data_IF_065216945304
#
_entry.id   IF_065216945304
#
_cell.length_a   1.000
_cell.length_b   1.000
_cell.length_c   1.000
_cell.angle_alpha   90.00
_cell.angle_beta   90.00
_cell.angle_gamma   90.00
#
_symmetry.space_group_name_H-M   'P 1'
#
loop_
_entity.id
_entity.type
_entity.pdbx_description
1 polymer ?
#
# COMPACT_ATOMS: atom_id res chain seq x y z
N UNK A 1 -44.26 -24.53 31.29
CA UNK A 1 -43.55 -25.23 30.32
C UNK A 1 -42.68 -26.81 31.23
N UNK A 2 -43.15 -27.55 30.76
CA UNK A 2 -42.54 -29.25 32.17
C UNK A 2 -41.45 -29.63 31.73
N UNK A 3 -40.00 -29.65 32.87
CA UNK A 3 -38.79 -30.18 32.21
C UNK A 3 -38.85 -31.16 31.37
N UNK A 4 -40.08 -32.40 30.92
CA UNK A 4 -40.35 -32.98 29.66
C UNK A 4 -39.98 -32.38 28.71
N UNK A 5 -40.60 -30.83 28.35
CA UNK A 5 -40.44 -30.28 27.37
C UNK A 5 -38.85 -29.61 26.77
N UNK A 6 -38.53 -28.88 28.04
CA UNK A 6 -36.99 -28.69 27.69
C UNK A 6 -36.19 -29.58 27.30
N UNK A 7 -36.21 -31.14 27.61
CA UNK A 7 -35.07 -32.18 27.46
C UNK A 7 -35.70 -32.66 25.78
N UNK A 8 -36.47 -31.64 25.13
CA UNK A 8 -36.68 -32.13 23.60
C UNK A 8 -35.95 -31.00 22.75
N UNK A 9 -35.87 -30.21 23.58
CA UNK A 9 -35.30 -28.69 22.94
C UNK A 9 -33.56 -29.04 23.10
N UNK A 10 -33.10 -29.77 23.60
CA UNK A 10 -31.55 -30.34 24.08
C UNK A 10 -31.12 -30.66 22.60
N UNK A 11 -31.40 -31.70 21.90
CA UNK A 11 -30.67 -31.85 20.57
C UNK A 11 -30.57 -30.65 19.64
N UNK A 12 -31.45 -30.05 19.47
CA UNK A 12 -31.91 -28.41 18.54
C UNK A 12 -30.03 -28.03 18.94
N UNK A 13 -30.78 -27.82 20.61
CA UNK A 13 -29.36 -26.33 21.03
C UNK A 13 -27.96 -27.15 20.65
N UNK A 14 -27.87 -28.23 20.84
CA UNK A 14 -26.61 -29.19 20.59
C UNK A 14 -25.91 -28.93 19.31
N UNK A 15 -27.27 -29.23 18.16
CA UNK A 15 -26.70 -28.76 16.76
C UNK A 15 -26.56 -27.55 16.79
N UNK A 16 -27.32 -26.52 17.31
CA UNK A 16 -27.02 -25.03 17.13
C UNK A 16 -25.18 -24.84 17.68
N UNK A 17 -25.10 -25.47 19.18
CA UNK A 17 -23.35 -25.14 19.60
C UNK A 17 -22.41 -25.42 18.68
N UNK A 18 -22.83 -26.64 18.04
CA UNK A 18 -21.55 -27.10 17.02
C UNK A 18 -22.04 -26.54 15.58
N UNK A 19 -22.48 -25.84 15.21
CA UNK A 19 -22.44 -24.82 14.24
C UNK A 19 -21.91 -23.82 14.20
N UNK A 20 -22.24 -23.03 15.46
CA UNK A 20 -21.27 -21.41 16.23
C UNK A 20 -20.16 -22.43 16.32
N UNK A 21 -19.54 -23.24 16.48
CA UNK A 21 -18.07 -23.49 16.74
C UNK A 21 -17.33 -23.74 15.20
N UNK A 22 -18.09 -23.92 14.27
CA UNK A 22 -17.28 -24.04 13.08
C UNK A 22 -17.65 -22.70 12.60
N UNK A 23 -17.96 -21.78 12.83
CA UNK A 23 -17.52 -20.55 12.37
C UNK A 23 -16.49 -20.04 11.71
N UNK A 24 -15.81 -19.83 10.82
CA UNK A 24 -14.24 -19.51 10.63
C UNK A 24 -13.76 -18.24 11.06
N UNK A 25 -13.18 -18.10 11.92
CA UNK A 25 -12.42 -16.86 12.38
C UNK A 25 -11.84 -16.27 11.19
N UNK A 26 -12.65 -15.43 10.87
CA UNK A 26 -11.97 -14.02 9.83
C UNK A 26 -10.75 -13.52 10.45
N UNK A 27 -9.59 -13.88 10.91
CA UNK A 27 -8.91 -12.82 11.22
C UNK A 27 -8.97 -12.08 10.38
N UNK A 28 -9.15 -10.39 10.26
CA UNK A 28 -8.76 -9.74 9.62
C UNK A 28 -6.96 -9.57 10.05
N UNK A 29 -6.29 -10.60 10.04
CA UNK A 29 -4.70 -9.99 10.58
C UNK A 29 -4.19 -9.09 9.46
N UNK A 30 -4.17 -8.12 10.04
CA UNK A 30 -3.50 -6.59 9.68
C UNK A 30 -2.10 -6.58 9.45
N UNK A 31 -1.63 -7.37 9.20
CA UNK A 31 -0.01 -8.41 8.51
C UNK A 31 0.13 -7.37 7.78
N UNK A 32 1.06 -5.79 8.14
CA UNK A 32 1.85 -5.73 7.28
C UNK A 32 2.96 -5.81 6.62
N UNK A 33 2.93 -6.61 5.60
CA UNK A 33 3.89 -7.29 4.81
C UNK A 33 4.76 -6.32 4.31
N UNK A 34 6.65 -6.29 4.62
CA UNK A 34 7.23 -5.99 4.43
C UNK A 34 7.27 -5.98 2.89
N UNK A 35 6.45 -5.89 1.81
CA UNK A 35 7.01 -5.95 0.48
C UNK A 35 7.66 -4.93 -0.26
N UNK A 36 7.09 -3.63 0.23
CA UNK A 36 7.82 -2.64 -0.57
C UNK A 36 9.01 -2.48 0.33
N UNK A 37 9.96 -1.21 -0.30
CA UNK A 37 11.40 -0.57 -0.24
C UNK A 37 11.43 0.29 -0.90
N UNK A 38 11.46 1.29 -0.23
CA UNK A 38 11.91 2.67 -0.85
C UNK A 38 13.67 2.88 -0.52
N UNK A 39 14.32 3.17 -1.25
CA UNK A 39 16.12 3.03 -0.56
C UNK A 39 16.34 4.76 -1.66
N UNK A 40 16.77 5.33 -1.20
CA UNK A 40 17.44 6.85 -1.43
C UNK A 40 19.03 6.86 -1.43
N UNK A 41 19.83 6.64 -2.78
CA UNK A 41 21.19 6.85 -2.82
C UNK A 41 21.99 7.68 -1.89
N UNK A 42 21.62 8.59 -1.84
CA UNK A 42 22.00 9.98 -1.07
C UNK A 42 21.11 9.81 -0.05
N UNK A 43 21.93 10.71 1.30
CA UNK A 43 21.31 11.03 2.84
C UNK A 43 20.84 12.09 2.44
N UNK A 44 20.93 13.27 1.84
CA UNK A 44 21.05 14.60 1.79
C UNK A 44 20.38 15.09 0.13
N UNK A 45 19.51 15.28 -0.41
CA UNK A 45 19.33 16.18 -1.51
C UNK A 45 19.52 17.57 -1.50
N UNK A 46 20.09 17.59 -2.38
CA UNK A 46 20.23 19.67 -2.11
C UNK A 46 18.64 20.26 -2.99
N UNK A 47 18.56 21.29 -2.85
CA UNK A 47 17.39 22.01 -2.60
C UNK A 47 16.95 22.47 -4.08
N UNK A 48 15.88 21.79 -5.15
CA UNK A 48 16.20 21.67 -6.43
C UNK A 48 17.16 20.98 -6.87
N UNK A 49 17.57 20.29 -6.41
CA UNK A 49 18.56 18.71 -7.06
C UNK A 49 17.80 17.79 -7.79
N UNK A 50 17.69 17.30 -8.63
CA UNK A 50 16.94 15.49 -8.91
C UNK A 50 17.87 14.85 -8.11
N UNK A 51 16.97 13.44 -7.56
CA UNK A 51 17.58 12.64 -7.19
C UNK A 51 16.56 11.26 -7.02
N UNK A 52 17.60 10.12 -7.29
CA UNK A 52 17.10 8.48 -8.11
C UNK A 52 16.72 8.52 -6.69
N UNK A 53 14.95 8.27 -6.68
CA UNK A 53 14.64 7.46 -5.50
C UNK A 53 14.18 6.07 -6.02
N UNK A 54 15.01 4.55 -5.77
CA UNK A 54 14.88 3.50 -5.92
C UNK A 54 13.62 2.60 -5.02
N UNK A 55 12.72 1.77 -6.28
CA UNK A 55 11.56 1.72 -5.30
C UNK A 55 11.68 0.03 -5.67
N UNK A 56 11.33 -0.99 -4.83
CA UNK A 56 11.04 -2.37 -4.75
C UNK A 56 10.01 -2.42 -4.18
N UNK A 57 9.27 -3.72 -5.31
CA UNK A 57 8.52 -4.46 -4.43
C UNK A 57 8.15 -6.36 -4.63
N UNK A 58 8.04 -7.12 -3.55
CA UNK A 58 8.54 -7.89 -3.70
C UNK A 58 6.83 -8.72 -3.71
N UNK A 59 6.14 -8.80 -3.81
CA UNK A 59 4.45 -8.69 -3.50
C UNK A 59 4.21 -9.38 -4.99
N UNK A 60 4.86 -10.36 -5.02
CA UNK A 60 4.00 -11.17 -6.55
C UNK A 60 2.50 -10.62 -7.35
N UNK A 61 1.83 -10.32 -6.50
CA UNK A 61 0.48 -10.16 -6.68
C UNK A 61 0.21 -9.00 -7.18
N UNK A 62 0.78 -7.81 -6.49
CA UNK A 62 -0.02 -6.36 -6.38
C UNK A 62 1.02 -5.61 -8.10
N UNK A 63 -0.02 -5.38 -8.81
CA UNK A 63 -0.03 -4.87 -10.16
C UNK A 63 0.22 -3.43 -10.42
N UNK A 64 0.18 -2.83 -8.66
CA UNK A 64 0.04 -1.14 -8.93
C UNK A 64 0.22 -0.95 -7.46
N UNK A 65 0.99 0.00 -7.25
CA UNK A 65 1.61 1.21 -6.27
C UNK A 65 0.93 2.31 -6.47
N UNK A 66 0.28 2.83 -5.04
CA UNK A 66 0.52 4.04 -4.52
C UNK A 66 1.20 5.13 -4.06
N UNK A 67 2.43 5.93 -4.25
CA UNK A 67 3.46 6.19 -2.94
C UNK A 67 3.14 8.22 -3.35
N UNK A 68 2.27 8.15 -1.73
CA UNK A 68 2.06 9.77 -1.86
C UNK A 68 3.46 10.60 -1.46
N UNK A 69 3.65 11.38 -2.42
CA UNK A 69 4.57 12.11 -1.92
C UNK A 69 4.43 13.84 -1.30
N UNK A 70 5.33 14.23 -0.64
CA UNK A 70 5.22 15.14 0.17
C UNK A 70 5.09 16.67 -0.55
N UNK A 71 4.38 17.25 -0.33
CA UNK A 71 4.11 18.99 -1.11
C UNK A 71 5.23 19.62 -1.85
N UNK A 72 6.57 18.69 -0.50
CA UNK A 72 7.72 19.53 -1.19
C UNK A 72 8.35 18.86 -2.31
N UNK A 73 8.05 17.87 -3.06
CA UNK A 73 8.61 17.39 -3.84
C UNK A 73 7.94 17.05 -5.14
N UNK A 74 8.52 17.48 -6.29
CA UNK A 74 8.12 17.26 -7.75
C UNK A 74 8.61 15.63 -8.56
N UNK A 75 7.64 14.67 -8.79
CA UNK A 75 7.95 13.85 -10.31
C UNK A 75 8.57 14.32 -11.62
N UNK A 76 10.01 14.21 -11.90
CA UNK A 76 10.57 14.40 -13.11
C UNK A 76 10.04 12.54 -13.85
N UNK A 77 9.51 13.00 -14.87
CA UNK A 77 9.41 12.25 -15.87
C UNK A 77 10.61 11.65 -16.15
N UNK A 78 10.58 9.85 -15.67
CA UNK A 78 11.92 9.46 -16.49
C UNK A 78 11.32 8.15 -17.40
N UNK A 79 11.60 7.90 -18.25
CA UNK A 79 11.42 7.10 -19.33
C UNK A 79 11.77 5.45 -18.66
N UNK A 80 11.12 4.71 -18.26
CA UNK A 80 10.68 3.13 -17.76
C UNK A 80 10.66 1.92 -18.61
N UNK A 81 11.13 1.34 -18.99
CA UNK A 81 10.92 -0.03 -19.59
C UNK A 81 10.48 -1.03 -18.33
N UNK A 82 10.01 -0.59 -17.49
CA UNK A 82 9.45 -2.07 -16.44
C UNK A 82 8.28 -1.64 -15.68
N UNK A 83 8.16 -0.46 -15.66
CA UNK A 83 6.73 0.71 -15.29
C UNK A 83 6.39 1.48 -15.73
N UNK A 84 4.87 1.19 -15.90
CA UNK A 84 4.77 2.92 -16.36
C UNK A 84 4.35 3.74 -15.30
N UNK A 85 4.61 5.26 -15.05
CA UNK A 85 4.44 6.10 -14.27
C UNK A 85 4.07 6.93 -14.41
N UNK A 86 2.50 7.14 -13.37
CA UNK A 86 1.28 8.25 -13.96
C UNK A 86 2.14 9.20 -12.38
N UNK A 87 2.08 10.51 -12.36
CA UNK A 87 1.86 11.60 -11.45
C UNK A 87 0.36 11.76 -10.95
N UNK A 88 -0.59 11.61 -10.14
CA UNK A 88 -1.85 11.85 -9.83
C UNK A 88 -1.72 13.34 -8.85
N UNK A 89 -1.89 14.49 -9.70
CA UNK A 89 -1.76 15.77 -9.09
C UNK A 89 -2.73 15.88 -8.02
N UNK A 90 -4.09 15.16 -8.96
CA UNK A 90 -5.25 15.34 -7.39
C UNK A 90 -4.72 14.72 -6.12
N UNK A 91 -4.22 13.84 -5.90
CA UNK A 91 -3.61 12.86 -4.70
C UNK A 91 -2.28 13.53 -4.29
N UNK A 92 -1.59 14.03 -5.11
CA UNK A 92 -0.28 14.19 -4.68
C UNK A 92 0.37 12.91 -4.77
N UNK A 93 0.18 11.93 -5.29
CA UNK A 93 0.76 10.73 -5.29
C UNK A 93 0.91 10.12 -7.00
N UNK A 94 2.60 8.91 -6.50
CA UNK A 94 3.06 8.54 -7.77
C UNK A 94 2.38 7.16 -7.71
N UNK A 95 1.54 7.06 -9.45
CA UNK A 95 0.77 5.94 -9.28
C UNK A 95 1.63 4.94 -10.32
N UNK A 96 2.33 3.64 -9.82
CA UNK A 96 3.41 2.77 -10.44
C UNK A 96 2.42 1.29 -11.37
N UNK A 97 2.61 1.26 -12.33
CA UNK A 97 1.87 0.25 -12.73
C UNK A 97 2.87 -0.71 -13.25
N UNK A 98 3.36 -2.09 -12.51
CA UNK A 98 3.81 -2.93 -12.93
C UNK A 98 3.71 -3.72 -14.51
N UNK A 99 4.82 -3.33 -15.36
CA UNK A 99 4.32 -4.30 -17.14
C UNK A 99 5.10 -6.02 -16.57
N UNK A 100 5.18 -6.07 -15.62
CA UNK A 100 5.44 -7.68 -15.44
C UNK A 100 5.78 -7.97 -14.23
N UNK A 101 5.49 -9.30 -14.10
CA UNK A 101 5.19 -10.23 -12.48
C UNK A 101 7.12 -10.52 -11.65
N UNK A 102 8.04 -10.75 -11.93
CA UNK A 102 9.11 -11.01 -11.70
C UNK A 102 10.04 -10.66 -11.88
N UNK A 103 10.04 -9.35 -11.96
CA UNK A 103 10.90 -7.89 -11.69
C UNK A 103 10.85 -6.61 -11.64
N UNK A 104 10.22 -6.43 -10.07
CA UNK A 104 9.52 -5.27 -9.42
C UNK A 104 11.07 -4.29 -8.67
N UNK A 105 11.72 -4.01 -9.45
CA UNK A 105 12.81 -3.28 -9.00
C UNK A 105 13.01 -1.83 -10.24
N UNK A 106 12.83 -0.49 -9.36
CA UNK A 106 12.81 0.67 -10.34
C UNK A 106 13.27 1.76 -9.54
N UNK A 107 13.77 2.55 -10.31
CA UNK A 107 14.41 3.69 -10.15
C UNK A 107 13.34 5.16 -10.73
N UNK A 108 13.70 6.30 -9.66
CA UNK A 108 12.70 7.10 -10.25
C UNK A 108 13.52 8.73 -9.86
N UNK A 109 13.45 9.77 -10.78
CA UNK A 109 14.32 10.87 -10.57
C UNK A 109 12.51 11.86 -9.79
N UNK A 110 13.76 12.27 -8.33
CA UNK A 110 12.57 13.51 -8.07
C UNK A 110 13.55 14.69 -7.81
N UNK A 111 12.77 15.77 -7.71
CA UNK A 111 13.20 16.85 -7.10
C UNK A 111 12.58 17.96 -6.00
N UNK A 112 12.94 18.28 -5.43
CA UNK A 112 12.46 18.84 -4.39
C UNK A 112 11.69 20.47 -5.14
N UNK A 113 10.85 20.86 -4.78
CA UNK A 113 10.11 22.14 -5.44
C UNK A 113 10.81 23.41 -4.22
N UNK A 114 11.32 24.10 -5.35
CA UNK A 114 11.54 25.22 -4.32
C UNK A 114 10.29 25.96 -4.03
N UNK A 115 10.23 25.58 -2.47
CA UNK A 115 9.50 26.65 -1.70
C UNK A 115 9.76 27.93 -2.31
N UNK A 116 8.58 28.77 -3.30
CA UNK A 116 8.59 30.04 -3.56
C UNK A 116 8.35 30.91 -1.94
N UNK A 117 9.48 31.44 -1.54
CA UNK A 117 9.06 32.62 -0.06
C UNK A 117 8.13 33.43 -0.39
N UNK A 118 7.02 33.27 0.15
CA UNK A 118 5.63 33.61 0.08
C UNK A 118 6.21 35.00 0.63
N UNK A 119 6.66 36.07 0.72
CA UNK A 119 7.12 36.45 1.25
C UNK A 119 5.79 37.92 1.57
N UNK A 120 5.06 37.74 2.87
CA UNK A 120 3.91 38.68 3.24
C UNK A 120 3.98 39.63 3.69
N UNK A 121 4.76 40.96 2.75
CA UNK A 121 4.89 42.87 2.77
C UNK A 121 3.14 43.01 3.26
#
# INVERSE_FOLDING_TARGET
MTAKTWLKLLPILLIFSIGLFFIPHLFAENGQVDDLKLVLPESSVSQGEAFPLQITDTNPNEQKIYLPLPESFEYITVDNNQAAITYDKSNHQLVIDWKQQNAKKNSYSLSEIKKKQVNFQ
#
